data_IF_945335381907
#
_entry.id   IF_945335381907
#
_cell.length_a   1.000
_cell.length_b   1.000
_cell.length_c   1.000
_cell.angle_alpha   90.00
_cell.angle_beta   90.00
_cell.angle_gamma   90.00
#
_symmetry.space_group_name_H-M   'P 1'
#
loop_
_entity.id
_entity.type
_entity.pdbx_description
1 polymer ?
#
# COMPACT_ATOMS: atom_id res chain seq x y z
N UNK A 1 17.18 -2.49 20.12
CA UNK A 1 15.89 -1.78 19.94
C UNK A 1 15.30 -2.57 18.47
N UNK A 2 14.51 -3.14 18.98
CA UNK A 2 13.24 -4.25 17.97
C UNK A 2 12.70 -2.88 17.43
N UNK A 3 13.20 -3.30 16.00
CA UNK A 3 12.00 -2.01 15.19
C UNK A 3 10.93 -3.20 14.91
N UNK A 4 9.38 -2.57 14.99
CA UNK A 4 8.40 -3.03 15.01
C UNK A 4 8.03 -2.83 13.38
N UNK A 5 8.51 -2.02 12.66
CA UNK A 5 8.47 -2.03 11.37
C UNK A 5 8.82 -3.01 10.27
N UNK A 6 8.06 -3.61 9.57
CA UNK A 6 8.23 -4.96 8.70
C UNK A 6 9.26 -4.73 7.58
N UNK A 7 9.82 -5.02 6.56
CA UNK A 7 11.02 -4.68 5.21
C UNK A 7 10.27 -4.39 4.74
N UNK A 8 10.33 -3.34 4.00
CA UNK A 8 9.84 -2.37 2.74
C UNK A 8 10.57 -2.99 1.71
N UNK A 9 10.36 -3.16 0.69
CA UNK A 9 10.97 -3.38 -0.72
C UNK A 9 10.32 -2.87 -1.94
N UNK A 10 11.28 -1.74 -2.13
CA UNK A 10 10.84 -0.83 -3.18
C UNK A 10 11.46 -1.51 -5.00
N UNK A 11 10.42 -1.79 -5.52
CA UNK A 11 10.56 -1.90 -6.72
C UNK A 11 10.10 -0.86 -8.34
N UNK A 12 10.34 -0.50 -9.33
CA UNK A 12 10.29 0.91 -10.24
C UNK A 12 10.49 -0.03 -11.24
N UNK A 13 9.90 0.63 -12.45
CA UNK A 13 10.34 0.30 -13.61
C UNK A 13 10.53 1.38 -14.57
N UNK A 14 12.02 1.67 -14.51
CA UNK A 14 12.48 2.69 -15.22
C UNK A 14 13.24 2.20 -16.99
N UNK A 15 12.99 3.27 -17.43
CA UNK A 15 13.24 3.16 -18.92
C UNK A 15 14.57 2.25 -19.48
N UNK A 16 15.47 2.52 -18.43
CA UNK A 16 16.70 1.49 -19.09
C UNK A 16 16.61 0.23 -18.27
N UNK A 17 16.17 -0.08 -17.79
CA UNK A 17 15.84 -1.49 -16.98
C UNK A 17 15.38 -2.76 -17.89
N UNK A 18 16.20 -3.50 -17.98
CA UNK A 18 16.22 -4.70 -18.91
C UNK A 18 15.02 -5.88 -18.65
N UNK A 19 15.06 -5.94 -17.01
CA UNK A 19 14.14 -7.12 -16.22
C UNK A 19 12.72 -6.44 -16.32
N UNK A 20 12.19 -7.43 -16.69
CA UNK A 20 10.68 -7.43 -16.44
C UNK A 20 10.54 -7.28 -14.45
N UNK A 21 9.47 -6.60 -14.15
CA UNK A 21 9.00 -6.00 -12.62
C UNK A 21 8.23 -7.54 -12.46
N UNK A 22 7.86 -8.16 -13.13
CA UNK A 22 7.22 -9.42 -12.74
C UNK A 22 8.56 -10.60 -12.30
N UNK A 23 9.72 -10.30 -13.19
CA UNK A 23 10.60 -11.41 -12.99
C UNK A 23 11.10 -10.73 -11.09
N UNK A 24 11.42 -9.66 -11.56
CA UNK A 24 11.83 -9.12 -9.98
C UNK A 24 11.28 -9.42 -8.69
N UNK A 25 9.48 -9.28 -8.78
CA UNK A 25 8.55 -9.04 -8.25
C UNK A 25 8.93 -11.17 -7.72
N UNK A 26 9.13 -11.32 -8.55
CA UNK A 26 8.67 -13.15 -8.50
C UNK A 26 9.86 -13.52 -7.78
N UNK A 27 11.42 -12.89 -7.70
CA UNK A 27 12.30 -13.56 -6.86
C UNK A 27 12.44 -13.07 -5.48
N UNK A 28 11.39 -11.51 -5.47
CA UNK A 28 11.37 -11.15 -3.63
C UNK A 28 9.84 -12.07 -3.25
N UNK A 29 9.26 -12.75 -3.82
CA UNK A 29 7.84 -13.53 -3.61
C UNK A 29 8.34 -15.05 -3.01
N UNK A 30 9.43 -15.40 -4.06
CA UNK A 30 9.83 -16.63 -3.76
C UNK A 30 10.82 -17.03 -2.17
N UNK A 31 11.63 -15.70 -2.55
CA UNK A 31 12.25 -15.27 -1.01
C UNK A 31 11.77 -15.30 -0.17
N UNK A 32 10.17 -14.89 0.39
CA UNK A 32 9.88 -15.17 1.49
C UNK A 32 8.89 -16.39 2.55
N UNK A 33 9.11 -16.70 3.32
CA UNK A 33 8.61 -18.07 3.86
C UNK A 33 6.82 -17.91 3.63
N UNK A 34 6.23 -18.84 3.92
CA UNK A 34 5.24 -19.69 3.42
C UNK A 34 3.65 -18.91 4.34
N UNK A 35 4.61 -18.80 5.76
CA UNK A 35 4.01 -17.70 6.73
C UNK A 35 4.17 -16.45 7.07
N UNK A 36 4.73 -15.71 5.96
CA UNK A 36 4.70 -14.68 6.12
C UNK A 36 4.02 -13.80 5.14
N UNK A 37 3.29 -12.72 6.02
CA UNK A 37 1.87 -11.81 5.06
C UNK A 37 3.26 -11.27 4.51
N UNK A 38 2.11 -10.97 3.20
CA UNK A 38 2.79 -10.27 2.18
C UNK A 38 2.10 -9.39 1.18
N UNK A 39 2.21 -8.01 1.38
CA UNK A 39 1.12 -7.04 0.57
C UNK A 39 2.08 -6.48 -0.25
N UNK A 40 1.60 -6.04 -1.64
CA UNK A 40 1.94 -5.61 -2.65
C UNK A 40 1.44 -4.28 -2.88
N UNK A 41 1.58 -3.40 -3.18
CA UNK A 41 1.06 -2.06 -3.07
C UNK A 41 1.62 -1.56 -4.23
N UNK A 42 0.64 -1.24 -5.51
CA UNK A 42 0.91 -0.30 -6.30
C UNK A 42 -0.30 1.60 -6.52
N UNK A 43 0.63 1.82 -7.42
CA UNK A 43 0.36 3.07 -7.41
C UNK A 43 -1.46 3.50 -8.03
N UNK A 44 -1.12 2.64 -9.07
CA UNK A 44 -2.82 3.16 -10.37
C UNK A 44 -3.03 2.54 -10.85
N UNK A 45 -4.74 2.19 -10.58
CA UNK A 45 -5.38 1.18 -11.05
C UNK A 45 -5.72 1.37 -12.30
N UNK A 46 -5.25 0.24 -12.88
CA UNK A 46 -4.98 -0.11 -14.77
C UNK A 46 -3.54 0.32 -14.97
N UNK A 47 -2.78 0.44 -14.22
CA UNK A 47 -1.20 1.04 -14.61
C UNK A 47 -0.60 -0.08 -14.95
N UNK A 48 0.37 0.02 -15.73
CA UNK A 48 1.29 -1.46 -16.08
C UNK A 48 1.47 -2.16 -15.00
N UNK A 49 2.32 -1.57 -14.24
CA UNK A 49 2.93 -2.31 -12.95
C UNK A 49 1.78 -3.34 -12.20
N UNK A 50 0.31 -2.35 -12.14
CA UNK A 50 -0.38 -3.06 -11.24
C UNK A 50 -0.98 -4.47 -12.31
N UNK A 51 -1.09 -4.07 -13.67
CA UNK A 51 -1.60 -5.39 -14.42
C UNK A 51 -0.82 -6.43 -14.62
N UNK A 52 0.48 -5.93 -14.04
CA UNK A 52 1.74 -6.97 -14.20
C UNK A 52 1.22 -7.87 -13.24
N UNK A 53 1.01 -6.76 -11.42
CA UNK A 53 1.19 -7.45 -10.81
C UNK A 53 -0.14 -8.74 -10.55
N UNK A 54 -0.79 -7.93 -11.02
CA UNK A 54 -2.16 -8.73 -11.27
C UNK A 54 -2.23 -10.13 -11.90
N UNK A 55 -1.14 -10.68 -12.78
CA UNK A 55 -1.04 -12.03 -13.87
C UNK A 55 0.20 -13.05 -12.52
N UNK A 56 0.49 -12.00 -11.17
CA UNK A 56 0.98 -12.88 -9.78
C UNK A 56 0.46 -13.48 -9.49
N UNK A 57 -0.84 -12.89 -8.89
CA UNK A 57 -1.87 -13.59 -7.93
C UNK A 57 -2.54 -14.79 -8.02
N UNK A 58 -2.52 -15.53 -8.97
CA UNK A 58 -3.30 -16.76 -9.24
C UNK A 58 -1.85 -17.75 -9.10
N UNK A 59 -0.73 -17.84 -8.99
CA UNK A 59 0.87 -18.26 -8.36
C UNK A 59 0.56 -18.35 -6.72
N UNK A 60 0.56 -16.77 -6.50
CA UNK A 60 0.55 -16.52 -4.99
C UNK A 60 -0.64 -16.07 -4.47
N UNK A 61 -1.79 -16.93 -3.94
CA UNK A 61 -2.99 -16.37 -4.12
C UNK A 61 -2.91 -16.03 -2.21
N UNK A 62 -2.14 -16.35 -1.47
CA UNK A 62 -1.90 -15.82 0.05
C UNK A 62 -1.60 -14.18 -0.19
N UNK A 63 -1.04 -13.82 -1.47
CA UNK A 63 -0.26 -11.93 -1.56
C UNK A 63 -1.51 -10.84 -1.41
N UNK A 64 -1.37 -10.43 -0.77
CA UNK A 64 -2.54 -9.48 -0.41
C UNK A 64 -1.80 -8.33 -1.95
N UNK A 65 -2.98 -7.93 -2.69
CA UNK A 65 -2.53 -6.62 -3.93
C UNK A 65 -3.38 -5.45 -3.70
N UNK A 66 -2.58 -4.09 -3.28
CA UNK A 66 -3.55 -3.08 -2.92
C UNK A 66 -3.10 -2.06 -4.27
N UNK A 67 -3.77 -1.48 -4.47
CA UNK A 67 -3.84 -0.02 -5.66
C UNK A 67 -4.18 1.33 -5.02
N UNK A 68 -3.56 1.99 -5.19
CA UNK A 68 -3.90 3.14 -4.82
C UNK A 68 -2.63 3.64 -3.37
N UNK A 69 -1.67 3.75 -3.69
CA UNK A 69 -0.96 3.97 -2.60
C UNK A 69 -0.48 5.50 -1.79
N UNK A 70 -1.00 5.33 -0.62
CA UNK A 70 -0.33 6.55 -0.15
C UNK A 70 0.46 6.24 1.17
N UNK A 71 1.27 7.39 1.50
CA UNK A 71 1.82 7.24 2.43
C UNK A 71 1.40 6.37 4.26
N UNK A 72 0.30 7.13 4.14
CA UNK A 72 -0.47 6.54 5.04
C UNK A 72 -0.46 4.57 5.45
N UNK A 73 -1.18 4.49 4.28
CA UNK A 73 -1.27 3.13 4.02
C UNK A 73 -0.05 2.68 4.80
N UNK A 74 0.98 2.54 3.28
CA UNK A 74 2.76 1.96 3.57
C UNK A 74 2.73 1.92 5.12
N UNK A 75 2.55 2.91 5.60
CA UNK A 75 3.41 3.25 6.81
C UNK A 75 2.29 2.28 7.80
N UNK A 76 1.19 2.81 7.64
CA UNK A 76 0.32 1.30 8.70
C UNK A 76 0.68 0.02 8.32
N UNK A 77 0.51 -0.69 7.12
CA UNK A 77 0.87 -1.87 6.81
C UNK A 77 2.20 -2.58 7.51
N UNK A 78 3.08 -1.47 7.32
CA UNK A 78 4.38 -2.07 7.71
C UNK A 78 4.63 -1.66 9.42
N UNK A 79 4.06 -0.99 9.99
CA UNK A 79 4.16 -1.02 11.49
C UNK A 79 3.41 -2.23 12.34
N UNK A 80 2.67 -3.29 11.15
CA UNK A 80 1.67 -4.03 12.02
C UNK A 80 2.58 -5.61 12.20
N UNK A 81 3.00 -5.83 13.59
CA UNK A 81 3.67 -7.06 13.51
C UNK A 81 3.12 -8.48 12.78
N UNK A 82 1.74 -8.23 12.63
CA UNK A 82 0.90 -9.90 12.57
C UNK A 82 0.48 -9.58 11.56
N UNK A 83 0.02 -10.79 10.77
CA UNK A 83 -1.02 -10.51 9.56
C UNK A 83 -2.49 -10.08 9.46
N UNK A 84 -2.93 -9.41 9.18
CA UNK A 84 -4.39 -8.33 9.08
C UNK A 84 -5.37 -9.20 8.52
N UNK A 85 -6.52 -9.30 9.01
CA UNK A 85 -7.62 -10.20 8.82
C UNK A 85 -7.91 -9.01 7.95
N UNK A 86 -9.35 -9.68 7.25
CA UNK A 86 -9.90 -8.72 5.77
C UNK A 86 -10.66 -7.75 6.27
N UNK A 87 -10.99 -7.88 7.32
CA UNK A 87 -11.58 -6.49 8.08
C UNK A 87 -10.70 -5.69 8.71
N UNK A 88 -9.73 -5.90 9.05
CA UNK A 88 -8.59 -5.09 9.32
C UNK A 88 -8.05 -4.17 8.29
N UNK A 89 -7.96 -5.13 7.26
CA UNK A 89 -6.82 -4.39 6.08
C UNK A 89 -8.19 -3.53 5.05
N UNK A 90 -9.12 -3.83 5.40
CA UNK A 90 -10.33 -3.04 4.92
C UNK A 90 -10.52 -1.41 5.88
N UNK A 91 -10.52 -1.79 6.86
CA UNK A 91 -10.26 -0.74 7.69
C UNK A 91 -8.91 0.51 7.60
N UNK A 92 -7.40 -0.07 7.42
CA UNK A 92 -6.28 0.29 6.97
C UNK A 92 -6.78 0.90 5.75
N UNK A 93 -7.49 0.63 5.12
CA UNK A 93 -7.74 1.03 3.86
C UNK A 93 -8.78 2.49 3.74
N UNK A 94 -9.35 2.28 4.46
CA UNK A 94 -10.28 3.57 4.85
C UNK A 94 -9.54 4.45 5.40
N UNK A 95 -8.94 4.40 6.43
CA UNK A 95 -8.36 4.73 6.74
C UNK A 95 -7.11 5.73 6.19
N UNK A 96 -6.57 4.81 5.21
CA UNK A 96 -6.01 5.67 4.21
C UNK A 96 -6.41 6.72 3.54
N UNK A 97 -7.28 6.13 2.57
CA UNK A 97 -8.33 7.12 1.98
C UNK A 97 -8.63 8.70 2.69
N UNK A 98 -8.72 8.46 3.67
CA UNK A 98 -9.43 9.62 4.39
C UNK A 98 -8.26 10.62 4.68
N UNK A 99 -6.71 9.86 4.45
CA UNK A 99 -5.50 10.95 4.31
C UNK A 99 -4.98 12.10 3.61
N UNK A 100 -6.16 11.64 2.47
CA UNK A 100 -5.89 12.27 1.06
C UNK A 100 -6.58 13.20 1.29
N UNK A 101 -6.42 14.83 1.51
CA UNK A 101 -6.89 15.85 2.26
C UNK A 101 -6.70 17.35 1.41
N UNK A 102 -8.01 18.19 0.78
CA UNK A 102 -7.38 19.23 0.21
C UNK A 102 -7.51 20.45 2.14
N UNK A 103 -6.33 20.62 2.24
CA UNK A 103 -6.04 21.36 3.04
C UNK A 103 -6.54 22.64 2.73
N UNK A 104 -7.01 23.02 1.67
CA UNK A 104 -7.46 24.72 1.58
C UNK A 104 -9.20 24.75 2.23
N UNK A 105 -9.85 23.69 1.81
CA UNK A 105 -11.38 23.22 2.34
C UNK A 105 -11.29 23.01 3.45
N UNK A 106 -10.27 22.02 4.45
CA UNK A 106 -10.30 22.04 5.57
C UNK A 106 -9.95 23.03 6.16
N UNK A 107 -9.09 23.83 6.14
CA UNK A 107 -9.05 25.47 6.55
C UNK A 107 -10.19 26.17 6.61
N UNK A 108 -10.87 26.65 5.33
CA UNK A 108 -12.01 27.09 5.17
C UNK A 108 -13.15 26.47 5.77
N UNK A 109 -13.65 25.44 6.08
CA UNK A 109 -14.56 24.66 6.98
C UNK A 109 -14.37 24.87 8.50
N UNK A 110 -13.12 24.56 8.95
CA UNK A 110 -12.88 25.56 10.38
C UNK A 110 -12.87 26.82 10.77
N UNK A 111 -12.47 27.30 9.45
CA UNK A 111 -12.94 28.93 9.94
C UNK A 111 -14.36 29.36 10.10
N UNK A 112 -15.32 28.40 9.29
CA UNK A 112 -17.04 28.38 9.50
C UNK A 112 -17.27 27.97 10.36
N UNK A 113 -16.81 26.93 10.74
CA UNK A 113 -17.34 26.22 12.03
C UNK A 113 -17.09 27.64 12.94
N UNK A 114 -15.97 28.14 13.39
CA UNK A 114 -15.79 28.96 14.33
C UNK A 114 -16.80 30.11 14.25
N UNK A 115 -16.78 30.77 13.05
CA UNK A 115 -18.38 31.63 13.05
C UNK A 115 -19.24 31.35 13.40
N UNK A 116 -19.77 30.10 13.18
CA UNK A 116 -21.21 29.63 13.16
C UNK A 116 -21.27 29.34 14.82
N UNK A 117 -20.14 28.97 16.07
CA UNK A 117 -19.93 29.04 17.46
C UNK A 117 -19.97 30.24 17.89
N UNK A 118 -20.14 31.43 17.08
CA UNK A 118 -20.39 33.21 18.05
C UNK A 118 -21.69 33.07 17.77
#
# INVERSE_FOLDING_TARGET
VQTCALPIYALATLRDETEPITVAARRLLEGFAAEDAVYIVTDVMGGSVNNEMLTLLPEYPAVHLICGMNASLVLTLASNDEALTQDELAECIADAKAQIIDCNLLLKNAAQDEEDDL
#
